data_IF_630879561752
#
_entry.id   IF_630879561752
#
_cell.length_a   1.000
_cell.length_b   1.000
_cell.length_c   1.000
_cell.angle_alpha   90.00
_cell.angle_beta   90.00
_cell.angle_gamma   90.00
#
_symmetry.space_group_name_H-M   'P 1'
#
loop_
_entity.id
_entity.type
_entity.pdbx_description
1 polymer ?
#
# COMPACT_ATOMS: atom_id res chain seq x y z
N UNK A 1 17.66 -30.45 3.19
CA UNK A 1 16.82 -29.98 1.89
C UNK A 1 16.46 -30.82 1.22
N UNK A 2 15.46 -31.25 0.94
CA UNK A 2 14.71 -32.37 -0.51
C UNK A 2 14.65 -31.75 -1.40
N UNK A 3 15.03 -32.46 -2.50
CA UNK A 3 14.67 -31.98 -3.99
C UNK A 3 13.52 -30.87 -4.35
N UNK A 4 12.21 -31.11 -4.27
CA UNK A 4 10.89 -30.19 -3.84
C UNK A 4 11.52 -28.72 -3.07
N UNK A 5 12.22 -28.95 -2.42
CA UNK A 5 12.93 -27.44 -1.38
C UNK A 5 13.64 -26.75 -1.98
N UNK A 6 14.41 -27.38 -2.68
CA UNK A 6 15.92 -26.49 -3.40
C UNK A 6 15.22 -26.18 -4.70
N UNK A 7 14.22 -26.87 -5.27
CA UNK A 7 13.86 -26.12 -6.32
C UNK A 7 12.76 -24.80 -6.09
N UNK A 8 11.90 -25.23 -5.02
CA UNK A 8 11.15 -24.20 -4.30
C UNK A 8 12.21 -22.83 -4.32
N UNK A 9 13.44 -22.87 -3.34
CA UNK A 9 14.48 -22.22 -3.24
C UNK A 9 14.59 -21.24 -4.52
N UNK A 10 15.08 -22.05 -5.23
CA UNK A 10 15.87 -21.38 -6.61
C UNK A 10 14.42 -20.74 -7.56
N UNK A 11 13.17 -21.07 -7.63
CA UNK A 11 12.09 -20.88 -7.99
C UNK A 11 11.92 -19.20 -7.70
N UNK A 12 11.94 -19.73 -6.25
CA UNK A 12 11.79 -18.29 -5.40
C UNK A 12 12.83 -16.95 -5.30
N UNK A 13 14.08 -17.39 -4.83
CA UNK A 13 15.06 -16.41 -5.52
C UNK A 13 15.15 -15.78 -7.06
N UNK A 14 14.57 -16.57 -7.65
CA UNK A 14 14.44 -16.21 -9.43
C UNK A 14 13.08 -15.27 -9.49
N UNK A 15 11.90 -15.53 -8.84
CA UNK A 15 11.35 -14.60 -8.72
C UNK A 15 11.61 -13.01 -7.99
N UNK A 16 12.53 -13.31 -6.40
CA UNK A 16 13.18 -12.14 -5.94
C UNK A 16 14.27 -11.57 -7.13
N UNK A 17 14.87 -12.16 -7.80
CA UNK A 17 16.04 -11.57 -8.92
C UNK A 17 14.71 -10.42 -9.49
N UNK A 18 13.87 -10.90 -10.43
CA UNK A 18 13.01 -10.13 -11.44
C UNK A 18 12.38 -9.52 -10.68
N UNK A 19 11.67 -9.60 -9.54
CA UNK A 19 11.38 -8.10 -8.73
C UNK A 19 12.12 -7.25 -8.90
N UNK A 20 13.72 -7.61 -8.04
CA UNK A 20 14.85 -6.61 -7.28
C UNK A 20 15.14 -5.88 -9.27
N UNK A 21 15.16 -6.46 -10.48
CA UNK A 21 15.81 -5.79 -11.90
C UNK A 21 14.66 -5.05 -12.15
N UNK A 22 13.25 -5.69 -11.87
CA UNK A 22 12.02 -4.51 -12.87
C UNK A 22 12.37 -4.87 -14.19
N UNK A 23 13.16 -6.03 -14.88
CA UNK A 23 13.06 -6.40 -15.83
C UNK A 23 11.97 -7.14 -16.64
N UNK A 24 10.78 -7.36 -16.07
CA UNK A 24 9.53 -7.56 -16.49
C UNK A 24 8.57 -6.51 -15.82
N UNK A 25 7.51 -6.46 -16.27
CA UNK A 25 5.87 -5.90 -15.91
C UNK A 25 5.93 -5.73 -13.94
N UNK A 26 5.72 -5.35 -13.06
CA UNK A 26 5.36 -5.45 -11.88
C UNK A 26 3.88 -6.34 -11.63
N UNK A 27 4.40 -7.41 -11.29
CA UNK A 27 3.10 -8.12 -10.83
C UNK A 27 2.76 -9.38 -11.82
N UNK A 28 4.18 -9.44 -12.79
CA UNK A 28 4.36 -10.53 -13.75
C UNK A 28 5.33 -11.54 -13.17
N UNK A 29 6.50 -11.37 -12.49
CA UNK A 29 7.27 -12.25 -11.42
C UNK A 29 6.65 -13.21 -10.57
N UNK A 30 5.54 -13.07 -9.58
CA UNK A 30 5.46 -14.77 -8.82
C UNK A 30 4.21 -15.09 -9.64
N UNK A 31 3.63 -14.57 -10.77
CA UNK A 31 2.64 -15.31 -12.04
C UNK A 31 3.60 -16.68 -12.59
N UNK A 32 5.04 -16.25 -13.04
CA UNK A 32 6.21 -17.12 -13.60
C UNK A 32 6.47 -17.65 -12.11
N UNK A 33 6.86 -17.19 -11.33
CA UNK A 33 7.21 -18.28 -9.79
C UNK A 33 6.29 -19.84 -9.90
N UNK A 34 4.79 -18.97 -9.54
CA UNK A 34 3.80 -19.87 -9.47
C UNK A 34 3.99 -21.32 -11.02
N UNK A 35 3.85 -20.66 -11.92
CA UNK A 35 3.72 -21.45 -13.12
C UNK A 35 5.11 -22.43 -12.96
N UNK A 36 6.13 -21.75 -12.74
CA UNK A 36 7.67 -22.55 -12.92
C UNK A 36 7.39 -24.09 -11.71
N UNK A 37 6.94 -23.31 -10.75
CA UNK A 37 6.39 -24.46 -9.49
C UNK A 37 5.53 -25.62 -9.97
N UNK A 38 5.06 -25.06 -10.64
CA UNK A 38 3.89 -26.74 -11.51
C UNK A 38 4.54 -27.32 -12.35
N UNK A 39 5.77 -26.61 -13.32
CA UNK A 39 6.00 -27.20 -14.16
C UNK A 39 7.04 -28.31 -13.99
N UNK A 40 7.83 -27.50 -12.97
CA UNK A 40 9.01 -28.90 -12.14
C UNK A 40 8.00 -29.60 -11.28
N UNK A 41 6.96 -29.46 -10.66
CA UNK A 41 6.34 -30.71 -9.97
C UNK A 41 6.68 -30.27 -8.71
N UNK A 42 6.67 -29.69 -7.92
CA UNK A 42 6.79 -28.58 -6.36
C UNK A 42 5.22 -29.10 -6.02
N UNK A 43 4.15 -28.18 -6.60
CA UNK A 43 3.03 -28.58 -6.33
C UNK A 43 2.02 -28.54 -7.72
N UNK A 44 0.99 -28.61 -7.28
CA UNK A 44 -0.58 -28.59 -8.05
C UNK A 44 -0.94 -27.57 -8.68
N UNK A 45 -1.64 -27.30 -9.90
CA UNK A 45 -1.88 -25.57 -10.23
C UNK A 45 -2.95 -25.11 -9.44
N UNK A 46 -3.66 -25.63 -8.61
CA UNK A 46 -4.61 -25.09 -7.79
C UNK A 46 -4.03 -24.64 -6.65
N UNK A 47 -3.06 -25.66 -5.98
CA UNK A 47 -2.27 -24.61 -5.06
C UNK A 47 -1.39 -23.59 -5.35
N UNK A 48 -0.90 -23.90 -6.24
CA UNK A 48 0.22 -22.55 -6.68
C UNK A 48 -0.38 -21.58 -7.33
N UNK A 49 -1.91 -21.43 -7.89
CA UNK A 49 -2.54 -20.13 -8.26
C UNK A 49 -3.75 -19.67 -7.20
N UNK A 50 -4.21 -20.38 -5.45
CA UNK A 50 -4.99 -20.39 -4.95
C UNK A 50 -5.17 -18.73 -4.83
N UNK A 51 -3.77 -18.37 -4.84
CA UNK A 51 -4.07 -16.65 -4.36
C UNK A 51 -4.99 -16.09 -5.00
N UNK A 52 -5.03 -16.37 -6.16
CA UNK A 52 -6.23 -15.72 -7.19
C UNK A 52 -7.74 -15.99 -6.53
N UNK A 53 -8.14 -16.86 -6.00
CA UNK A 53 -9.13 -16.93 -5.39
C UNK A 53 -9.36 -16.74 -3.86
N UNK A 54 -8.05 -15.96 -3.45
CA UNK A 54 -8.20 -15.64 -2.10
C UNK A 54 -9.20 -14.64 -1.84
N UNK A 55 -10.31 -14.82 -0.31
CA UNK A 55 -11.09 -13.54 -0.19
C UNK A 55 -10.47 -12.23 -0.26
N UNK A 56 -9.02 -12.53 0.93
CA UNK A 56 -8.34 -11.13 0.82
C UNK A 56 -8.19 -10.68 -0.54
N UNK A 57 -7.49 -10.92 -1.32
CA UNK A 57 -7.15 -10.57 -2.49
C UNK A 57 -8.71 -10.11 -3.43
N UNK A 58 -9.47 -10.84 -3.26
CA UNK A 58 -11.24 -10.50 -4.14
C UNK A 58 -11.19 -9.05 -3.68
N UNK A 59 -11.48 -9.26 -2.13
CA UNK A 59 -11.48 -7.57 -1.21
C UNK A 59 -10.69 -6.46 -1.54
N UNK A 60 -9.30 -6.97 -2.33
CA UNK A 60 -8.59 -5.63 -2.41
C UNK A 60 -8.58 -5.53 -3.61
N UNK A 61 -8.86 -6.23 -4.90
CA UNK A 61 -9.25 -6.07 -5.92
C UNK A 61 -10.96 -5.07 -5.94
N UNK A 62 -11.60 -5.58 -5.56
CA UNK A 62 -13.19 -4.84 -5.47
C UNK A 62 -12.86 -3.76 -4.73
N UNK A 63 -12.01 -3.27 -3.72
CA UNK A 63 -11.47 -1.78 -3.04
C UNK A 63 -11.09 -1.10 -3.94
N UNK A 64 -10.25 -1.27 -4.65
CA UNK A 64 -9.48 -0.47 -5.97
C UNK A 64 -10.42 0.09 -6.73
N UNK A 65 -11.67 -0.93 -7.49
CA UNK A 65 -12.49 -0.51 -7.90
C UNK A 65 -13.85 0.48 -7.08
N UNK A 66 -13.67 0.31 -6.22
CA UNK A 66 -14.36 1.19 -5.35
C UNK A 66 -14.03 3.05 -5.54
N UNK A 67 -12.58 2.58 -5.21
CA UNK A 67 -11.89 3.99 -4.71
C UNK A 67 -11.45 4.45 -6.42
N UNK A 68 -11.68 3.69 -7.33
CA UNK A 68 -11.51 4.24 -8.72
C UNK A 68 -12.78 4.92 -9.25
N UNK A 69 -13.87 4.64 -8.44
CA UNK A 69 -15.59 5.00 -8.40
C UNK A 69 -15.39 6.52 -7.91
N UNK A 70 -14.47 6.80 -6.69
CA UNK A 70 -14.50 7.22 -5.98
C UNK A 70 -13.90 8.64 -6.21
N UNK A 71 -12.77 8.68 -7.24
CA UNK A 71 -12.10 9.53 -7.99
C UNK A 71 -12.99 9.80 -8.86
N UNK A 72 -14.07 9.68 -9.60
CA UNK A 72 -14.90 10.53 -10.48
C UNK A 72 -15.33 11.13 -10.24
N UNK A 73 -15.77 11.20 -8.45
CA UNK A 73 -16.65 12.30 -7.66
C UNK A 73 -16.18 13.78 -7.76
N UNK A 74 -17.08 14.96 -7.34
CA UNK A 74 -17.23 15.80 -7.63
C UNK A 74 -15.91 15.93 -6.15
N UNK A 75 -15.84 15.33 -5.09
CA UNK A 75 -14.86 15.27 -4.14
C UNK A 75 -13.82 15.11 -4.60
N UNK A 76 -12.94 15.17 -5.36
CA UNK A 76 -12.02 15.66 -5.95
C UNK A 76 -11.23 16.87 -6.30
N UNK A 77 -12.49 17.62 -6.82
CA UNK A 77 -12.60 19.05 -7.34
C UNK A 77 -12.33 20.11 -6.31
N UNK A 78 -13.55 19.28 -4.88
CA UNK A 78 -13.47 20.34 -3.93
C UNK A 78 -12.30 20.55 -3.08
N UNK A 79 -11.21 19.32 -2.97
CA UNK A 79 -10.22 18.81 -2.35
C UNK A 79 -9.60 19.76 -3.17
N UNK A 80 -9.17 19.68 -4.34
CA UNK A 80 -7.67 20.56 -5.19
C UNK A 80 -8.52 21.78 -4.53
N UNK A 81 -9.62 22.78 -4.94
CA UNK A 81 -9.66 23.94 -4.29
C UNK A 81 -9.50 24.44 -3.35
N UNK A 82 -10.10 23.48 -2.15
CA UNK A 82 -9.58 23.85 -1.18
C UNK A 82 -7.70 23.62 -0.68
N UNK A 83 -7.31 23.25 -1.34
CA UNK A 83 -5.50 22.76 -1.08
C UNK A 83 -5.04 24.55 -1.54
N UNK A 84 -5.77 24.86 -2.94
CA UNK A 84 -5.35 25.96 -3.96
C UNK A 84 -5.48 27.12 -3.06
N UNK A 85 -6.58 27.49 -2.22
CA UNK A 85 -7.05 28.60 -1.45
C UNK A 85 -6.46 28.12 -0.33
N UNK A 86 -6.07 27.33 0.29
CA UNK A 86 -5.07 27.58 1.55
C UNK A 86 -3.78 27.85 1.23
N UNK A 87 -3.17 27.36 -0.09
CA UNK A 87 -1.69 27.92 -0.75
C UNK A 87 -1.69 28.97 -0.74
N UNK A 88 -2.64 29.67 -1.25
CA UNK A 88 -2.83 31.10 -1.71
C UNK A 88 -2.79 31.99 -0.49
N UNK A 89 -3.21 31.59 0.96
CA UNK A 89 -2.95 32.16 2.37
C UNK A 89 -1.81 32.65 2.72
N UNK A 90 -0.72 31.62 2.29
CA UNK A 90 0.99 31.53 2.88
C UNK A 90 0.72 31.09 4.28
N UNK A 91 2.29 31.15 4.57
CA UNK A 91 2.43 31.02 5.78
C UNK A 91 2.61 29.43 6.89
N UNK A 92 2.94 29.35 7.83
CA UNK A 92 2.58 28.15 8.57
C UNK A 92 1.21 27.63 8.87
N UNK A 93 0.31 28.12 9.34
CA UNK A 93 -1.28 27.89 9.18
C UNK A 93 -1.49 27.53 7.81
N UNK A 94 -0.88 27.78 6.65
CA UNK A 94 -1.61 27.15 5.28
C UNK A 94 -0.76 26.11 5.16
N UNK A 95 0.38 25.84 5.80
CA UNK A 95 1.63 24.72 5.35
C UNK A 95 0.69 24.10 6.33
N UNK A 96 0.08 23.76 7.63
CA UNK A 96 -0.12 23.14 8.51
C UNK A 96 -1.93 22.26 7.85
N UNK A 97 -2.48 23.26 7.46
CA UNK A 97 -4.14 22.97 7.25
C UNK A 97 -3.31 22.14 5.86
N UNK A 98 -2.92 22.80 4.70
CA UNK A 98 -2.22 21.51 3.40
C UNK A 98 -2.25 20.10 3.98
N UNK A 99 -1.03 20.10 4.66
CA UNK A 99 -0.50 18.50 4.92
C UNK A 99 -2.04 17.58 5.66
N UNK A 100 -2.67 18.80 6.78
CA UNK A 100 -3.90 17.62 7.28
C UNK A 100 -4.82 17.61 5.91
N UNK A 101 -5.15 18.62 5.39
CA UNK A 101 -6.08 18.11 3.65
C UNK A 101 -5.42 17.33 3.48
N UNK A 102 -4.51 17.07 2.94
CA UNK A 102 -3.51 15.62 2.34
C UNK A 102 -3.70 14.94 3.16
N UNK A 103 -3.48 14.64 4.42
CA UNK A 103 -3.82 13.15 5.25
C UNK A 103 -4.94 12.80 4.98
N UNK A 104 -6.49 13.80 5.09
CA UNK A 104 -7.63 13.34 4.88
C UNK A 104 -8.15 13.15 4.00
N UNK A 105 -7.48 13.65 2.68
CA UNK A 105 -7.56 12.93 1.77
C UNK A 105 -7.44 11.59 1.34
N UNK A 106 -5.86 11.33 2.12
CA UNK A 106 -5.30 9.96 1.75
C UNK A 106 -6.26 9.22 2.70
N UNK A 107 -7.06 9.45 4.30
CA UNK A 107 -8.00 8.58 4.53
C UNK A 107 -9.04 8.38 3.34
N UNK A 108 -9.34 8.83 2.51
CA UNK A 108 -10.42 8.30 1.73
C UNK A 108 -9.76 7.91 0.31
N UNK A 109 -8.85 7.58 -0.33
CA UNK A 109 -8.30 7.50 -1.31
C UNK A 109 -7.33 6.36 -1.19
N UNK A 110 -7.10 5.94 0.19
CA UNK A 110 -6.30 4.57 0.19
C UNK A 110 -4.71 5.62 0.34
N UNK A 111 -3.66 5.18 1.87
CA UNK A 111 -2.43 4.97 1.86
C UNK A 111 -2.13 4.37 0.58
N UNK A 112 -0.54 4.48 0.07
CA UNK A 112 0.08 3.74 -0.93
C UNK A 112 -0.68 4.06 -2.57
N UNK A 113 -2.00 4.26 -2.71
CA UNK A 113 -1.94 4.45 -4.04
C UNK A 113 -1.62 5.60 -5.17
N UNK A 114 -0.76 5.07 -6.05
CA UNK A 114 -0.21 5.64 -6.87
C UNK A 114 -0.76 7.05 -7.74
N UNK A 115 -1.77 6.74 -7.77
CA UNK A 115 -2.97 7.60 -8.64
C UNK A 115 -2.95 8.70 -7.37
N UNK A 116 -3.33 8.35 -6.30
CA UNK A 116 -3.29 9.55 -5.38
C UNK A 116 -1.86 10.52 -5.04
N UNK A 117 -1.23 9.96 -5.47
CA UNK A 117 0.28 10.75 -5.28
C UNK A 117 0.43 11.65 -6.20
N UNK A 118 0.10 11.21 -7.35
CA UNK A 118 0.43 11.81 -8.88
C UNK A 118 -0.27 13.11 -8.78
N UNK A 119 -1.69 12.98 -8.13
CA UNK A 119 -2.70 14.16 -7.93
C UNK A 119 -2.13 15.06 -7.14
N UNK A 120 -2.14 14.65 -5.92
CA UNK A 120 -1.77 15.56 -4.80
C UNK A 120 -0.12 15.97 -5.68
N UNK A 121 0.95 15.43 -6.08
CA UNK A 121 2.31 16.12 -6.29
C UNK A 121 2.06 16.75 -7.58
N UNK A 122 1.28 16.62 -8.67
CA UNK A 122 0.57 17.28 -9.45
C UNK A 122 -0.08 18.75 -9.24
N UNK A 123 -1.12 18.84 -8.33
CA UNK A 123 -1.71 19.49 -7.03
C UNK A 123 -0.43 20.48 -7.09
N UNK A 124 0.49 20.14 -5.92
CA UNK A 124 1.28 20.67 -5.55
C UNK A 124 2.23 21.57 -6.12
N UNK A 125 2.67 21.08 -7.54
CA UNK A 125 3.40 21.78 -8.32
C UNK A 125 2.85 22.82 -8.99
N UNK A 126 1.49 23.05 -9.05
CA UNK A 126 0.95 24.34 -9.58
C UNK A 126 0.76 25.20 -8.22
N UNK A 127 1.34 25.29 -7.29
CA UNK A 127 1.07 26.31 -5.97
C UNK A 127 2.40 27.03 -6.12
N UNK A 128 2.30 27.98 -6.59
CA UNK A 128 3.27 29.00 -6.54
C UNK A 128 4.33 29.32 -5.79
N UNK A 129 5.32 29.08 -5.35
CA UNK A 129 6.15 29.62 -3.88
C UNK A 129 6.24 30.55 -3.57
N UNK A 130 6.21 30.95 -2.46
CA UNK A 130 6.32 32.58 -1.94
C UNK A 130 7.45 32.69 -0.64
N UNK A 131 7.50 33.82 -0.21
CA UNK A 131 8.25 34.10 0.53
C UNK A 131 7.90 33.43 1.50
N UNK A 132 6.65 33.45 2.13
CA UNK A 132 5.67 33.05 3.22
C UNK A 132 5.71 31.74 3.53
N UNK A 133 5.55 30.57 1.90
CA UNK A 133 5.64 29.80 1.92
C UNK A 133 6.05 29.31 0.57
N UNK A 134 7.61 28.70 0.89
CA UNK A 134 8.41 28.39 -0.27
C UNK A 134 8.19 26.65 -0.42
N UNK A 135 8.17 26.52 -1.39
CA UNK A 135 8.19 25.29 -2.20
C UNK A 135 8.54 24.34 -1.83
N UNK A 136 10.13 24.12 -1.31
CA UNK A 136 10.86 23.51 -0.71
C UNK A 136 10.25 22.98 0.72
N UNK A 137 9.71 24.11 1.91
CA UNK A 137 8.98 23.74 2.51
C UNK A 137 7.73 22.75 2.64
N UNK A 138 7.04 22.81 1.71
CA UNK A 138 5.35 21.96 1.42
C UNK A 138 5.36 20.82 0.94
N UNK A 139 6.14 21.15 -0.80
CA UNK A 139 6.25 19.91 -1.21
C UNK A 139 5.96 18.67 -0.59
N UNK A 140 7.42 18.69 0.23
CA UNK A 140 8.34 17.24 0.29
C UNK A 140 6.66 16.74 1.90
N UNK A 141 6.89 17.22 2.69
CA UNK A 141 5.66 16.87 4.19
C UNK A 141 4.78 16.91 3.18
N UNK A 142 4.15 17.32 2.62
CA UNK A 142 2.36 17.33 1.74
C UNK A 142 2.44 15.82 1.00
N UNK A 143 3.70 15.53 0.14
CA UNK A 143 3.76 14.45 -0.45
C UNK A 143 3.64 13.09 0.45
N UNK A 144 4.94 13.33 1.31
CA UNK A 144 4.45 12.24 2.32
C UNK A 144 3.13 11.94 2.96
N UNK A 145 2.39 13.02 3.46
CA UNK A 145 0.73 13.02 3.59
C UNK A 145 0.11 11.78 3.13
N UNK A 146 0.39 11.78 1.94
CA UNK A 146 -0.32 10.38 0.92
C UNK A 146 -0.34 9.21 1.41
N UNK A 147 1.22 8.84 2.58
CA UNK A 147 1.35 7.32 2.87
C UNK A 147 0.33 7.69 4.49
N UNK A 148 0.24 8.92 5.30
CA UNK A 148 -0.42 8.98 6.64
C UNK A 148 -1.76 9.81 6.29
N UNK A 149 -2.66 8.41 6.74
CA UNK A 149 -3.96 8.98 6.50
C UNK A 149 -4.60 9.31 8.28
N UNK A 150 -4.94 10.34 7.73
CA UNK A 150 -5.76 11.25 8.98
C UNK A 150 -6.37 10.88 9.84
N UNK A 151 -7.85 10.05 9.20
CA UNK A 151 -8.77 9.08 10.10
C UNK A 151 -8.77 7.78 9.74
N UNK A 152 -9.13 6.85 10.89
CA UNK A 152 -8.14 5.29 10.94
C UNK A 152 -9.92 4.59 9.97
N UNK A 153 -10.31 5.09 8.68
CA UNK A 153 -11.45 4.93 7.78
C UNK A 153 -10.79 4.29 6.54
N UNK A 154 -9.90 4.43 5.53
CA UNK A 154 -8.88 3.91 4.72
C UNK A 154 -7.45 3.60 5.17
N UNK A 155 -7.14 2.48 5.89
CA UNK A 155 -6.11 1.71 5.51
C UNK A 155 -6.06 0.36 5.37
N UNK A 156 -7.45 0.17 4.05
CA UNK A 156 -7.81 -0.76 3.88
C UNK A 156 -7.07 -2.00 2.66
N UNK A 157 -6.37 -0.42 2.04
CA UNK A 157 -5.00 -1.35 0.86
C UNK A 157 -4.00 -1.57 1.96
N UNK A 158 -3.56 -0.98 2.81
CA UNK A 158 -2.56 -1.58 3.74
C UNK A 158 -2.96 -2.46 4.60
N UNK A 159 -3.95 -2.83 4.99
CA UNK A 159 -4.57 -3.83 5.39
C UNK A 159 -4.62 -5.09 5.37
N UNK A 160 -5.26 -5.09 3.69
CA UNK A 160 -5.21 -6.39 2.32
C UNK A 160 -3.83 -6.74 2.40
N UNK A 161 -2.89 -5.80 2.61
CA UNK A 161 -1.49 -6.08 2.31
C UNK A 161 -1.02 -7.31 3.73
N UNK A 162 -1.44 -6.54 5.11
CA UNK A 162 -1.09 -7.24 6.19
C UNK A 162 -1.94 -9.30 5.97
N UNK A 163 -2.85 -8.90 5.46
CA UNK A 163 -3.90 -10.24 5.85
C UNK A 163 -3.09 -10.92 4.62
N UNK A 164 -2.81 -9.96 3.32
CA UNK A 164 -1.85 -11.66 1.79
C UNK A 164 -0.28 -11.91 3.07
N UNK A 165 0.27 -10.87 3.70
CA UNK A 165 1.44 -11.27 4.36
C UNK A 165 1.50 -12.16 5.19
N UNK A 166 0.62 -12.43 5.95
CA UNK A 166 -0.34 -13.01 7.43
C UNK A 166 -0.46 -14.54 6.52
N UNK A 167 -1.09 -14.34 5.51
CA UNK A 167 -1.65 -15.81 4.78
C UNK A 167 -0.62 -16.74 3.72
N UNK A 168 0.42 -15.58 3.61
CA UNK A 168 1.40 -15.66 2.98
C UNK A 168 2.66 -16.41 3.88
N UNK A 169 2.88 -16.42 5.02
CA UNK A 169 3.44 -16.57 6.24
C UNK A 169 2.99 -18.41 7.00
N UNK A 170 1.66 -18.52 6.67
CA UNK A 170 1.02 -19.71 7.08
C UNK A 170 0.39 -19.17 8.15
N UNK A 171 0.11 -17.98 8.79
CA UNK A 171 -1.02 -17.37 9.45
C UNK A 171 -2.36 -17.76 9.50
N UNK A 172 -2.99 -18.01 10.50
CA UNK A 172 -5.09 -17.87 10.29
C UNK A 172 -4.94 -16.25 10.41
N UNK A 173 -5.90 -15.84 9.09
CA UNK A 173 -6.04 -14.72 9.13
C UNK A 173 -7.44 -13.92 10.03
N UNK A 174 -8.10 -15.11 10.96
CA UNK A 174 -9.60 -15.10 11.30
C UNK A 174 -9.35 -13.89 12.66
N UNK A 175 -7.95 -13.41 13.14
CA UNK A 175 -8.24 -13.00 14.41
C UNK A 175 -7.32 -11.69 14.26
N UNK A 176 -7.52 -11.31 12.97
CA UNK A 176 -6.75 -9.91 12.40
C UNK A 176 -8.26 -8.87 12.23
N UNK A 177 -8.28 -8.13 12.92
CA UNK A 177 -8.90 -6.51 13.12
C UNK A 177 -8.76 -5.31 12.17
N UNK A 178 -9.51 -5.44 11.52
CA UNK A 178 -9.25 -3.69 10.59
C UNK A 178 -9.26 -2.83 11.25
N UNK A 179 -10.39 -2.31 12.46
CA UNK A 179 -10.19 -1.34 13.28
C UNK A 179 -8.99 -1.35 14.33
N UNK A 180 -8.61 -3.09 14.77
CA UNK A 180 -7.40 -2.38 15.59
C UNK A 180 -6.05 -1.55 14.51
N UNK A 181 -6.01 -2.02 13.53
CA UNK A 181 -4.86 -1.81 12.78
C UNK A 181 -5.00 -0.73 12.36
N UNK A 182 -6.46 -0.14 12.09
CA UNK A 182 -6.65 1.17 11.77
C UNK A 182 -6.28 2.14 12.81
N UNK A 183 -6.65 1.84 14.46
CA UNK A 183 -6.01 2.32 15.51
C UNK A 183 -4.79 2.67 15.77
N UNK A 184 -3.90 1.74 15.40
CA UNK A 184 -2.26 1.37 15.19
C UNK A 184 -1.63 2.20 14.52
N UNK A 185 -1.98 2.18 13.06
CA UNK A 185 -1.56 2.98 11.83
C UNK A 185 -1.76 4.84 12.25
N UNK A 186 -3.22 5.05 12.91
CA UNK A 186 -3.67 6.78 13.04
C UNK A 186 -2.29 7.10 14.20
N UNK A 187 -1.85 6.20 15.16
CA UNK A 187 -0.78 6.26 16.05
C UNK A 187 0.20 6.91 15.52
N UNK A 188 0.78 6.25 14.11
CA UNK A 188 2.07 6.54 13.09
C UNK A 188 1.47 8.08 12.45
N UNK A 189 0.68 8.12 12.26
CA UNK A 189 0.17 9.44 11.64
C UNK A 189 -0.03 10.71 12.37
N UNK A 190 -0.05 10.32 13.40
CA UNK A 190 -0.30 11.63 14.59
C UNK A 190 1.37 12.08 14.39
N UNK A 191 1.94 10.94 14.99
CA UNK A 191 3.09 11.04 15.25
C UNK A 191 4.20 11.73 13.79
N UNK A 192 3.96 11.29 12.43
CA UNK A 192 3.74 12.05 11.33
C UNK A 192 3.45 13.53 11.43
N UNK A 193 2.50 13.66 11.68
CA UNK A 193 1.42 15.30 11.66
C UNK A 193 2.36 16.52 12.79
N UNK A 194 3.15 15.35 13.59
CA UNK A 194 3.59 16.37 15.11
C UNK A 194 4.91 16.38 14.61
N UNK A 195 5.73 15.48 13.48
CA UNK A 195 7.50 15.92 12.81
C UNK A 195 6.78 16.88 12.32
N UNK A 196 5.72 17.01 11.15
CA UNK A 196 5.45 18.17 10.21
C UNK A 196 5.67 19.90 10.54
N UNK A 197 5.07 19.32 11.85
CA UNK A 197 4.45 20.43 12.67
C UNK A 197 6.04 21.38 13.00
N UNK A 198 6.79 20.84 13.80
CA UNK A 198 8.03 20.62 14.76
C UNK A 198 9.24 21.05 13.48
N UNK A 199 8.95 19.78 12.11
CA UNK A 199 10.33 19.78 11.24
C UNK A 199 10.14 21.44 10.20
N UNK A 200 9.25 22.03 10.32
CA UNK A 200 8.64 23.54 9.44
C UNK A 200 9.77 24.00 9.92
N UNK A 201 10.54 24.42 10.78
CA UNK A 201 11.31 25.41 10.90
C UNK A 201 12.63 24.75 10.22
N UNK A 202 12.41 23.74 10.44
CA UNK A 202 14.40 22.78 9.94
C UNK A 202 14.26 22.52 7.92
N UNK A 203 13.06 23.27 7.84
CA UNK A 203 12.99 22.62 6.28
C UNK A 203 13.55 23.50 5.57
N UNK A 204 14.26 23.82 4.54
CA UNK A 204 15.38 24.63 3.74
C UNK A 204 13.86 25.40 3.42
N UNK A 205 14.20 26.88 3.32
CA UNK A 205 13.41 27.90 2.81
C UNK A 205 14.15 28.42 1.48
N UNK A 206 14.74 27.54 0.25
CA UNK A 206 15.32 28.37 -0.77
C UNK A 206 13.77 28.52 -1.85
N UNK A 207 13.50 30.29 -2.30
CA UNK A 207 13.33 30.31 -3.27
C UNK A 207 13.42 29.51 -4.40
N UNK A 208 13.30 28.28 -5.25
CA UNK A 208 13.06 27.45 -6.34
C UNK A 208 12.62 28.77 -7.33
N UNK A 209 14.02 29.20 -8.27
CA UNK A 209 13.62 29.11 -9.27
C UNK A 209 13.58 28.59 -10.72
N UNK A 210 12.65 29.03 -10.93
CA UNK A 210 12.27 28.63 -12.32
C UNK A 210 11.27 27.01 -12.38
N UNK A 211 10.47 26.89 -10.72
CA UNK A 211 8.85 25.98 -11.36
C UNK A 211 8.23 26.75 -12.27
N UNK A 212 8.98 25.83 -13.67
CA UNK A 212 7.84 25.92 -15.22
C UNK A 212 6.85 25.53 -14.45
N UNK A 213 5.59 25.99 -14.37
CA UNK A 213 4.28 25.28 -14.47
C UNK A 213 4.18 24.17 -15.35
N UNK A 214 4.62 22.88 -15.69
CA UNK A 214 4.72 22.15 -16.19
C UNK A 214 3.65 21.08 -15.63
N UNK A 215 2.32 21.49 -16.45
CA UNK A 215 0.84 20.67 -16.38
C UNK A 215 0.38 21.17 -15.50
N UNK A 216 -1.07 22.18 -16.08
CA UNK A 216 -1.63 22.29 -15.30
C UNK A 216 -2.95 20.86 -15.40
N UNK A 217 -2.60 20.30 -13.72
CA UNK A 217 -3.23 19.35 -13.59
C UNK A 217 -4.50 19.74 -13.77
N UNK A 218 -5.34 19.25 -14.91
CA UNK A 218 -6.71 19.58 -16.14
C UNK A 218 -7.16 18.77 -14.56
N UNK A 219 -8.59 19.99 -14.03
CA UNK A 219 -9.25 19.80 -13.20
C UNK A 219 -10.20 18.59 -13.66
N UNK A 220 -10.47 17.54 -13.45
CA UNK A 220 -10.92 16.75 -13.79
C UNK A 220 -12.88 16.85 -13.21
N UNK A 221 -13.07 17.40 -14.91
CA UNK A 221 -14.50 17.85 -14.67
C UNK A 221 -15.50 16.43 -14.07
N UNK A 222 -16.29 16.59 -13.38
CA UNK A 222 -17.21 15.53 -12.75
C UNK A 222 -17.98 15.46 -14.08
N UNK A 223 -17.71 14.26 -14.35
CA UNK A 223 -18.59 13.53 -15.54
C UNK A 223 -19.92 12.94 -14.87
N UNK A 224 -19.96 12.79 -13.64
CA UNK A 224 -20.74 11.91 -12.45
C UNK A 224 -22.38 12.60 -12.56
N UNK A 225 -23.64 11.88 -12.88
CA UNK A 225 -24.67 12.59 -12.53
C UNK A 225 -24.60 12.47 -10.45
N UNK A 226 -25.39 13.53 -9.72
CA UNK A 226 -25.70 13.34 -9.10
C UNK A 226 -26.33 12.52 -8.20
N UNK A 227 -26.80 11.18 -8.71
CA UNK A 227 -27.35 9.83 -8.37
C UNK A 227 -25.94 9.10 -8.08
N UNK A 228 -25.37 9.05 -9.73
CA UNK A 228 -23.96 8.18 -10.13
C UNK A 228 -23.38 8.59 -8.41
N UNK A 229 -22.97 9.92 -8.21
CA UNK A 229 -22.25 10.26 -6.90
C UNK A 229 -22.77 9.86 -5.80
N UNK A 230 -24.04 9.91 -5.78
CA UNK A 230 -24.50 9.36 -4.15
C UNK A 230 -24.13 7.76 -4.15
N UNK A 231 -24.55 7.15 -5.16
CA UNK A 231 -24.09 5.06 -5.09
C UNK A 231 -22.76 5.19 -5.35
N UNK A 232 -22.44 5.95 -5.52
CA UNK A 232 -20.25 5.92 -5.30
C UNK A 232 -19.96 6.40 -3.50
N UNK A 233 -20.72 6.92 -3.08
CA UNK A 233 -20.49 7.50 -1.32
C UNK A 233 -21.42 6.23 -0.76
N UNK A 234 -22.54 5.62 -1.30
CA UNK A 234 -22.65 4.49 -0.48
C UNK A 234 -21.71 3.24 -0.55
N UNK A 235 -21.59 2.70 -2.27
CA UNK A 235 -20.93 1.68 -2.10
C UNK A 235 -19.65 2.11 -1.17
N UNK A 236 -19.08 3.14 -1.28
CA UNK A 236 -17.86 3.36 -0.10
C UNK A 236 -17.85 3.09 0.97
N UNK A 237 -18.78 3.59 1.28
CA UNK A 237 -18.94 3.07 2.93
C UNK A 237 -19.66 1.74 3.17
N UNK A 238 -20.16 1.51 2.17
CA UNK A 238 -20.21 -0.47 2.75
C UNK A 238 -19.43 -1.33 2.12
N UNK A 239 -18.62 -0.64 1.37
CA UNK A 239 -17.12 -1.35 0.76
C UNK A 239 -16.13 -1.03 2.30
N UNK A 240 -16.30 -0.21 2.92
CA UNK A 240 -15.11 -0.11 4.63
C UNK A 240 -16.11 -1.16 5.48
N UNK A 241 -17.58 -0.82 5.56
CA UNK A 241 -18.39 -1.65 6.45
C UNK A 241 -17.87 -2.88 6.24
N UNK A 242 -18.15 -3.50 5.19
CA UNK A 242 -17.81 -5.07 4.49
C UNK A 242 -16.29 -5.37 5.39
N UNK A 243 -15.56 -4.23 4.78
CA UNK A 243 -14.04 -4.76 5.61
C UNK A 243 -14.07 -5.26 7.03
N UNK A 244 -14.86 -4.14 7.51
CA UNK A 244 -15.28 -3.89 9.31
C UNK A 244 -15.75 -5.18 9.67
N UNK A 245 -16.65 -5.65 8.87
CA UNK A 245 -17.57 -6.74 9.32
C UNK A 245 -17.04 -7.76 9.37
N UNK A 246 -15.86 -8.23 7.94
CA UNK A 246 -15.53 -9.59 7.82
C UNK A 246 -14.78 -10.09 9.43
N UNK A 247 -14.44 -9.80 10.20
CA UNK A 247 -14.30 -10.19 11.26
C UNK A 247 -14.66 -10.70 12.53
N UNK A 248 -16.65 -10.45 12.53
CA UNK A 248 -17.65 -11.25 12.54
C UNK A 248 -17.96 -12.00 11.71
N UNK A 249 -18.82 -11.36 10.27
CA UNK A 249 -18.83 -12.67 9.75
C UNK A 249 -18.13 -13.31 8.44
N UNK A 250 -16.87 -13.18 8.80
CA UNK A 250 -16.15 -13.66 7.71
C UNK A 250 -16.12 -13.64 5.91
N UNK A 251 -16.06 -14.35 5.12
CA UNK A 251 -15.89 -14.25 3.58
C UNK A 251 -17.67 -13.21 3.13
N UNK A 252 -18.61 -13.60 4.02
CA UNK A 252 -19.75 -12.34 3.67
C UNK A 252 -19.10 -11.03 3.78
N UNK A 253 -18.31 -10.46 4.57
CA UNK A 253 -17.63 -9.09 4.56
C UNK A 253 -16.86 -8.86 3.39
N UNK A 254 -16.21 -9.76 3.00
CA UNK A 254 -15.24 -9.48 1.69
C UNK A 254 -16.48 -9.48 0.35
N UNK A 255 -17.57 -10.49 0.41
CA UNK A 255 -18.53 -10.60 -0.77
C UNK A 255 -19.06 -9.37 -1.20
N UNK A 256 -19.47 -8.44 0.21
CA UNK A 256 -19.61 -7.28 0.28
C UNK A 256 -19.49 -6.00 -0.92
N UNK A 257 -17.70 -6.26 -0.43
CA UNK A 257 -17.04 -5.04 -1.55
C UNK A 257 -16.73 -5.55 -2.74
N UNK A 258 -17.30 -6.99 -2.87
CA UNK A 258 -17.27 -7.32 -4.04
C UNK A 258 -18.44 -6.94 -4.84
N UNK A 259 -19.95 -6.89 -3.98
CA UNK A 259 -21.07 -6.49 -4.41
C UNK A 259 -20.92 -4.95 -5.09
N UNK A 260 -20.13 -4.34 -3.91
CA UNK A 260 -20.25 -2.84 -4.08
C UNK A 260 -19.99 -2.36 -5.31
N UNK A 261 -18.06 -2.80 -5.80
CA UNK A 261 -17.77 -2.58 -7.37
C UNK A 261 -18.74 -2.83 -7.92
N UNK A 262 -19.46 -3.90 -8.25
CA UNK A 262 -20.53 -4.40 -9.16
C UNK A 262 -21.43 -3.50 -9.70
N UNK A 263 -22.51 -2.56 -8.23
CA UNK A 263 -23.05 -1.61 -8.30
C UNK A 263 -22.60 -0.45 -8.99
N UNK A 264 -21.11 -0.48 -8.97
CA UNK A 264 -20.68 0.95 -9.64
C UNK A 264 -20.45 0.64 -11.27
N UNK A 265 -20.05 -0.74 -11.77
CA UNK A 265 -20.64 -1.34 -13.27
C UNK A 265 -22.23 -0.96 -13.84
N UNK A 266 -23.09 -1.29 -12.94
CA UNK A 266 -24.36 -1.21 -13.34
C UNK A 266 -24.83 -0.09 -13.15
N UNK A 267 -24.63 1.26 -12.40
CA UNK A 267 -24.89 2.25 -12.73
C UNK A 267 -24.34 3.11 -13.54
N UNK A 268 -23.14 2.57 -14.13
CA UNK A 268 -22.24 3.36 -15.16
C UNK A 268 -22.03 4.14 -14.85
N UNK A 269 -21.45 4.30 -13.44
CA UNK A 269 -20.10 5.11 -12.74
C UNK A 269 -19.08 4.71 -13.22
N UNK A 270 -18.62 3.58 -13.44
CA UNK A 270 -17.80 2.77 -14.41
C UNK A 270 -17.94 1.95 -15.21
N UNK A 271 -16.80 2.08 -16.11
CA UNK A 271 -16.96 1.27 -17.67
C UNK A 271 -16.30 -0.18 -17.31
N UNK A 272 -16.76 -1.46 -17.88
CA UNK A 272 -16.07 -2.55 -17.65
C UNK A 272 -14.16 -2.45 -18.19
N UNK A 273 -13.90 -1.63 -18.93
CA UNK A 273 -12.40 -1.33 -18.87
C UNK A 273 -11.55 -1.33 -17.81
N UNK A 274 -12.22 -0.11 -17.59
CA UNK A 274 -11.98 0.79 -16.03
C UNK A 274 -11.65 -0.39 -14.96
N UNK A 275 -12.83 -1.25 -14.49
CA UNK A 275 -13.18 -2.33 -13.83
C UNK A 275 -12.25 -3.04 -13.63
N UNK A 276 -11.64 -3.33 -15.23
CA UNK A 276 -10.99 -5.00 -15.68
C UNK A 276 -9.57 -4.22 -15.30
N UNK A 277 -9.41 -3.22 -15.48
CA UNK A 277 -7.68 -2.37 -14.87
C UNK A 277 -7.23 -2.19 -14.01
N UNK A 278 -8.69 -2.14 -13.02
CA UNK A 278 -8.88 -1.97 -11.53
C UNK A 278 -8.55 -3.64 -11.11
N UNK A 279 -8.77 -4.19 -11.39
CA UNK A 279 -9.43 -5.77 -11.16
C UNK A 279 -7.45 -6.61 -11.43
N UNK A 280 -7.14 -5.96 -12.21
CA UNK A 280 -5.94 -6.56 -12.85
C UNK A 280 -4.76 -6.07 -12.74
N UNK A 281 -4.90 -4.78 -11.51
CA UNK A 281 -4.10 -4.43 -11.48
C UNK A 281 -2.35 -4.98 -11.44
N UNK A 282 -1.22 -4.42 -11.57
CA UNK A 282 -0.26 -5.30 -10.82
C UNK A 282 0.43 -5.85 -9.55
N UNK A 283 -0.46 -4.72 -8.86
CA UNK A 283 -0.63 -4.88 -7.13
C UNK A 283 -1.53 -6.50 -7.05
N UNK A 284 -2.34 -6.59 -7.63
CA UNK A 284 -3.42 -7.81 -7.25
C UNK A 284 -2.75 -9.11 -7.69
N UNK A 285 -2.32 -8.87 -8.65
CA UNK A 285 -1.61 -9.70 -9.78
C UNK A 285 -0.14 -10.28 -8.77
N UNK A 286 0.14 -9.19 -8.38
CA UNK A 286 1.73 -9.48 -7.47
C UNK A 286 1.32 -10.29 -6.45
N UNK A 287 0.10 -9.99 -5.39
CA UNK A 287 -0.31 -10.51 -3.96
C UNK A 287 -0.87 -11.89 -4.56
N UNK A 288 -1.51 -11.74 -5.57
CA UNK A 288 -2.54 -13.02 -5.80
C UNK A 288 -0.82 -14.52 -5.80
N UNK A 289 -0.05 -14.02 -6.64
CA UNK A 289 1.18 -14.76 -7.04
C UNK A 289 1.80 -15.02 -5.82
N UNK A 290 2.55 -13.85 -5.21
CA UNK A 290 3.10 -14.56 -3.93
C UNK A 290 2.60 -15.25 -2.86
N UNK A 291 1.10 -15.03 -2.85
CA UNK A 291 0.41 -15.95 -1.85
C UNK A 291 0.39 -17.81 -2.59
N UNK A 292 0.38 -17.52 -3.59
CA UNK A 292 0.40 -19.11 -4.48
C UNK A 292 2.30 -19.38 -4.48
N UNK A 293 3.03 -18.85 -4.64
CA UNK A 293 4.46 -18.63 -4.67
C UNK A 293 4.46 -19.32 -2.88
N UNK A 294 3.88 -18.54 -1.65
CA UNK A 294 3.75 -19.10 0.00
C UNK A 294 3.23 -19.90 0.15
N UNK A 295 2.14 -20.71 -0.58
CA UNK A 295 1.41 -22.38 -0.51
C UNK A 295 2.04 -23.04 -1.14
N UNK A 296 3.14 -22.78 -1.97
CA UNK A 296 3.80 -24.42 -2.54
C UNK A 296 5.29 -24.17 -1.82
N UNK A 297 5.79 -23.44 -1.31
CA UNK A 297 6.88 -23.16 -0.25
C UNK A 297 6.85 -24.03 1.16
N UNK A 298 5.30 -23.70 1.44
CA UNK A 298 4.37 -24.20 2.57
C UNK A 298 4.46 -25.50 2.23
N UNK A 299 3.83 -26.13 1.19
CA UNK A 299 3.78 -27.84 0.74
C UNK A 299 4.89 -28.45 1.38
N UNK A 300 5.95 -27.84 0.69
CA UNK A 300 7.83 -28.20 0.47
C UNK A 300 8.23 -28.41 2.03
N UNK A 301 7.99 -27.80 2.62
CA UNK A 301 8.33 -27.05 4.60
C UNK A 301 9.02 -26.41 4.21
N UNK A 302 9.90 -25.35 2.56
CA UNK A 302 10.85 -24.48 2.83
C UNK A 302 10.70 -23.26 3.57
N UNK A 303 9.05 -22.83 3.77
CA UNK A 303 8.65 -22.05 5.27
C UNK A 303 9.10 -22.44 6.54
N UNK A 304 9.06 -23.50 6.68
CA UNK A 304 9.26 -24.05 7.72
C UNK A 304 10.91 -23.19 8.35
N UNK A 305 11.60 -24.53 7.36
CA UNK A 305 13.22 -24.32 7.37
C UNK A 305 13.40 -23.27 7.36
N UNK A 306 13.34 -21.76 6.59
CA UNK A 306 13.65 -20.70 6.88
C UNK A 306 13.42 -19.77 7.61
N UNK A 307 11.53 -19.87 8.69
CA UNK A 307 11.38 -19.43 9.84
C UNK A 307 12.38 -20.32 11.24
N UNK A 308 12.81 -21.47 11.47
CA UNK A 308 13.58 -22.34 12.14
C UNK A 308 15.17 -21.53 11.82
N UNK A 309 15.41 -21.22 10.19
CA UNK A 309 17.44 -21.04 10.34
C UNK A 309 17.03 -19.71 11.07
N UNK A 310 15.67 -18.72 10.41
CA UNK A 310 16.02 -17.19 11.37
C UNK A 310 16.21 -17.27 12.35
N UNK A 311 15.06 -17.83 12.92
CA UNK A 311 14.54 -17.89 14.63
C UNK A 311 15.95 -18.57 15.37
N UNK A 312 16.53 -19.73 14.92
CA UNK A 312 18.11 -20.27 15.49
C UNK A 312 19.38 -19.11 15.27
N UNK A 313 19.06 -18.51 14.32
CA UNK A 313 20.39 -17.07 14.18
C UNK A 313 20.04 -15.95 14.90
N UNK A 314 18.61 -15.85 15.64
CA UNK A 314 18.34 -14.81 16.44
C UNK A 314 18.21 -15.08 18.31
N UNK A 315 18.46 -16.50 17.89
CA UNK A 315 18.83 -17.27 19.17
C UNK A 315 17.36 -17.30 20.13
N UNK A 316 16.62 -18.37 20.72
CA UNK A 316 16.03 -18.82 21.55
C UNK A 316 15.36 -17.67 22.14
N UNK A 317 15.81 -16.73 22.95
CA UNK A 317 15.45 -15.59 23.54
C UNK A 317 15.01 -14.33 23.24
N UNK A 318 15.37 -13.91 21.78
CA UNK A 318 15.01 -12.99 20.74
C UNK A 318 13.77 -12.37 21.62
N UNK A 319 14.22 -11.07 22.12
CA UNK A 319 12.52 -10.27 22.16
C UNK A 319 11.56 -9.68 20.95
N UNK A 320 10.49 -10.12 21.06
CA UNK A 320 10.02 -10.07 20.00
C UNK A 320 9.54 -8.10 18.95
N UNK A 321 10.16 -7.06 19.88
CA UNK A 321 10.22 -6.10 19.27
C UNK A 321 12.06 -6.13 18.38
N UNK A 322 12.27 -6.54 18.91
CA UNK A 322 14.45 -7.06 18.29
C UNK A 322 13.63 -7.15 16.73
N UNK A 323 12.97 -8.64 16.61
CA UNK A 323 12.95 -9.33 15.48
C UNK A 323 11.96 -8.61 14.80
N UNK A 324 10.71 -7.55 14.96
CA UNK A 324 10.10 -7.02 14.41
C UNK A 324 10.92 -5.71 13.78
N UNK A 325 11.73 -4.95 14.78
CA UNK A 325 12.68 -3.97 14.26
C UNK A 325 13.80 -4.36 13.07
N UNK A 326 14.39 -5.34 13.44
CA UNK A 326 15.14 -6.18 12.27
C UNK A 326 14.98 -6.08 10.84
N UNK A 327 13.65 -6.34 10.93
CA UNK A 327 12.62 -6.77 9.45
C UNK A 327 12.39 -5.39 9.03
N UNK A 328 12.10 -4.33 10.03
CA UNK A 328 11.52 -3.28 9.33
C UNK A 328 12.49 -2.28 8.81
N UNK A 329 13.82 -2.71 9.20
CA UNK A 329 14.75 -1.83 9.05
C UNK A 329 15.35 -2.34 7.96
N UNK A 330 15.28 -3.77 7.97
CA UNK A 330 15.86 -4.25 6.21
C UNK A 330 15.00 -4.08 4.98
N UNK A 331 13.47 -4.39 5.35
CA UNK A 331 12.77 -4.14 4.69
C UNK A 331 12.88 -2.88 3.91
N UNK A 332 12.95 -1.72 4.90
CA UNK A 332 13.10 -0.46 4.51
C UNK A 332 14.21 0.24 3.66
N UNK A 333 15.40 -0.42 4.12
CA UNK A 333 16.32 -0.38 3.52
C UNK A 333 16.62 -0.65 2.37
N UNK A 334 16.01 -2.00 1.98
CA UNK A 334 16.07 -2.75 0.89
C UNK A 334 14.77 -2.30 -0.21
N UNK A 335 13.93 -1.78 0.69
CA UNK A 335 12.66 -1.16 -0.38
C UNK A 335 12.95 0.33 -0.95
N UNK A 336 14.07 0.93 -0.05
CA UNK A 336 14.76 2.51 -0.74
C UNK A 336 15.82 2.23 -2.32
N UNK A 337 16.99 1.15 -1.59
CA UNK A 337 17.52 0.56 -2.72
C UNK A 337 17.03 0.09 -3.51
N UNK A 338 16.07 -0.66 -4.06
CA UNK A 338 15.69 -1.31 -5.01
C UNK A 338 14.28 -0.41 -5.80
N UNK A 339 13.62 0.76 -5.17
CA UNK A 339 12.65 1.05 -5.48
C UNK A 339 11.78 0.29 -5.76
N UNK A 340 11.31 -0.68 -4.83
CA UNK A 340 10.51 -1.59 -5.13
C UNK A 340 9.38 -1.74 -3.43
N UNK A 341 9.27 -0.33 -3.32
CA UNK A 341 8.58 -1.01 -1.76
C UNK A 341 7.17 -2.19 -1.79
N UNK A 342 6.37 -2.38 -3.04
CA UNK A 342 5.76 -3.40 -2.40
C UNK A 342 6.55 -5.04 -2.44
N UNK A 343 7.30 -5.04 -3.76
CA UNK A 343 7.77 -5.98 -3.81
C UNK A 343 8.73 -6.80 -2.42
N UNK A 344 9.65 -5.82 -1.73
CA UNK A 344 10.29 -5.63 -0.79
C UNK A 344 9.11 -6.59 0.79
N UNK A 345 8.09 -5.50 0.40
CA UNK A 345 7.20 -6.04 2.08
C UNK A 345 7.12 -7.75 1.38
N UNK A 346 6.42 -8.01 0.40
CA UNK A 346 5.65 -9.29 0.16
C UNK A 346 6.68 -9.91 -0.06
N UNK A 347 8.58 -10.24 0.25
CA UNK A 347 9.15 -11.17 0.40
C UNK A 347 9.22 -10.95 1.97
N UNK A 348 9.82 -9.74 2.46
CA UNK A 348 10.31 -10.35 3.85
C UNK A 348 9.15 -10.35 4.93
N UNK A 349 7.86 -9.84 4.94
CA UNK A 349 7.20 -9.50 5.98
C UNK A 349 6.43 -11.36 6.13
N UNK A 350 6.06 -11.82 4.83
CA UNK A 350 6.01 -13.63 5.48
C UNK A 350 6.74 -13.91 6.18
N UNK A 351 8.48 -13.82 5.83
CA UNK A 351 9.38 -14.99 6.37
C UNK A 351 9.56 -14.52 8.05
N UNK A 352 9.26 -13.16 7.92
CA UNK A 352 9.30 -12.64 9.76
C UNK A 352 8.07 -13.47 10.20
N UNK A 353 6.94 -13.66 9.46
CA UNK A 353 5.53 -14.02 10.18
C UNK A 353 5.85 -15.37 10.77
N UNK A 354 6.21 -15.99 9.08
CA UNK A 354 6.92 -17.76 9.28
C UNK A 354 7.89 -18.12 10.50
N UNK A 355 8.63 -16.81 10.64
CA UNK A 355 9.96 -16.33 12.09
C UNK A 355 9.04 -16.56 12.88
N UNK A 356 7.86 -15.63 13.41
CA UNK A 356 7.39 -15.62 14.84
C UNK A 356 6.21 -16.91 14.88
N UNK A 357 5.79 -17.31 13.88
CA UNK A 357 5.21 -18.63 14.15
C UNK A 357 5.71 -19.99 14.89
N UNK A 358 6.71 -19.91 14.26
CA UNK A 358 7.90 -21.03 14.73
C UNK A 358 8.53 -20.87 16.27
N UNK A 359 8.83 -19.56 16.25
CA UNK A 359 8.92 -19.06 17.90
C UNK A 359 7.53 -18.95 19.18
N UNK A 360 6.44 -19.48 18.39
CA UNK A 360 5.41 -19.38 19.13
C UNK A 360 4.66 -18.22 19.49
N UNK A 361 5.18 -16.97 18.04
CA UNK A 361 4.77 -15.40 18.66
C UNK A 361 3.57 -15.04 18.01
N UNK A 362 2.82 -14.40 18.20
CA UNK A 362 1.77 -13.85 17.65
C UNK A 362 2.11 -12.78 16.35
N UNK A 363 1.79 -12.85 15.06
CA UNK A 363 2.79 -12.68 13.55
C UNK A 363 1.79 -11.43 13.67
N UNK A 364 0.74 -11.20 14.10
CA UNK A 364 0.27 -10.24 13.87
C UNK A 364 1.03 -8.47 13.47
N UNK A 365 1.24 -8.43 14.59
CA UNK A 365 2.12 -7.08 14.57
C UNK A 365 3.59 -7.21 13.91
N UNK A 366 4.08 -8.34 13.75
CA UNK A 366 4.94 -7.99 13.06
C UNK A 366 4.94 -7.88 11.25
N UNK A 367 3.87 -8.50 10.89
CA UNK A 367 3.17 -8.05 9.58
C UNK A 367 2.79 -6.93 9.57
N UNK A 368 1.76 -6.44 10.01
CA UNK A 368 1.02 -4.76 10.69
C UNK A 368 2.96 -3.79 10.69
N UNK A 369 3.88 -4.32 11.22
CA UNK A 369 4.96 -3.24 11.44
C UNK A 369 5.78 -2.97 10.03
N UNK A 370 5.88 -4.54 9.59
CA UNK A 370 6.61 -4.00 8.31
C UNK A 370 6.39 -3.87 7.08
N UNK A 371 4.63 -4.21 6.99
CA UNK A 371 3.91 -3.72 6.09
C UNK A 371 3.95 -2.15 6.20
N UNK A 372 3.76 -1.74 7.08
CA UNK A 372 3.60 -0.17 7.20
C UNK A 372 5.18 0.53 6.89
N UNK A 373 6.01 -0.14 7.65
CA UNK A 373 7.73 0.00 7.83
C UNK A 373 8.16 0.53 6.05
N UNK A 374 7.44 -0.99 5.12
CA UNK A 374 7.89 -0.96 4.01
C UNK A 374 7.32 0.03 3.17
N UNK A 375 6.16 0.71 3.06
CA UNK A 375 5.47 1.64 2.82
C UNK A 375 6.05 3.25 3.18
N UNK A 376 6.89 3.42 3.97
CA UNK A 376 7.17 4.55 4.81
C UNK A 376 9.08 4.49 4.62
N UNK A 377 9.73 3.60 4.14
CA UNK A 377 10.90 3.26 3.76
C UNK A 377 11.52 4.28 2.95
N UNK A 378 11.68 5.45 2.60
CA UNK A 378 12.17 6.17 1.45
C UNK A 378 13.24 7.00 2.03
N UNK A 379 14.29 6.82 2.19
CA UNK A 379 15.77 7.38 2.52
C UNK A 379 15.98 7.78 1.72
N UNK A 380 16.01 7.30 0.15
CA UNK A 380 16.43 8.34 -0.86
C UNK A 380 15.64 8.63 -1.71
N UNK A 381 16.10 9.35 -2.95
CA UNK A 381 15.02 9.53 -4.04
C UNK A 381 14.68 8.81 -5.06
N UNK A 382 15.57 7.26 -5.16
CA UNK A 382 15.25 6.18 -6.05
C UNK A 382 13.28 5.97 -6.21
N UNK A 383 12.69 5.78 -4.92
CA UNK A 383 11.61 5.07 -5.37
C UNK A 383 10.59 6.58 -5.91
N UNK A 384 9.28 5.76 -6.17
CA UNK A 384 8.49 6.80 -6.99
C UNK A 384 7.99 7.82 -6.52
N UNK A 385 7.73 8.11 -5.26
CA UNK A 385 7.25 8.95 -4.38
C UNK A 385 8.46 9.98 -3.96
N UNK A 386 9.09 9.99 -3.17
CA UNK A 386 10.99 10.93 -2.74
C UNK A 386 11.03 11.02 -4.03
N UNK A 387 11.25 10.79 -5.55
CA UNK A 387 11.62 11.36 -6.65
C UNK A 387 10.74 11.78 -7.58
N UNK A 388 9.66 11.91 -7.21
CA UNK A 388 8.92 12.60 -7.69
C UNK A 388 8.63 14.06 -7.04
N UNK A 389 8.52 13.98 -5.81
CA UNK A 389 8.63 14.86 -4.70
C UNK A 389 10.05 15.79 -4.67
N UNK A 390 10.97 15.43 -5.24
CA UNK A 390 12.44 15.89 -5.19
C UNK A 390 12.04 16.91 -6.61
N UNK A 391 11.89 16.23 -7.70
CA UNK A 391 11.66 16.92 -9.06
C UNK A 391 10.99 18.02 -8.72
N UNK A 392 9.52 17.91 -7.99
CA UNK A 392 8.70 18.71 -8.08
C UNK A 392 9.36 19.56 -7.07
N UNK A 393 10.04 19.86 -6.05
CA UNK A 393 10.08 20.44 -5.03
C UNK A 393 11.76 21.18 -5.59
N UNK A 394 12.31 20.41 -6.30
CA UNK A 394 13.64 20.77 -6.49
C UNK A 394 14.55 20.78 -5.27
N UNK A 395 14.57 19.64 -4.92
CA UNK A 395 15.71 19.67 -3.67
C UNK A 395 16.99 18.96 -4.26
#
# INVERSE_FOLDING_TARGET
MTTPMIISLLVTAFMIYLIMTEKVPFGAPPIIACALMVLFGVTDIQTAFRGFSNPSIIMLASFMVIIAGLRKTSFIAKFQNIVVQMANKGGFKAYVMMVLVVMLGTSLFGTGSTAWYVMVIGLLSTIPSSDNLPATKFIMPASFACNHPLLPVNTALQFGYVLAVLEAGGAVIQSVSLPKFAVANFILSAAFFAWCVFAYKLLPSRAVEGAETTSTAKVVETQLTKKQEMITYICFVLGIAGMIAQSFIGDQGYALCAVSASILLFAGVLNFNEVRNEMGAPIILMSAGVIGVAEAMGVTGLTALVGETVAGMLGANVNVFILIFVFCVLTSVLATLTGSTIGTVLIFAPMAVATCLNMGLNPVAAAAAIVVSGWNGHFLPIDGLPAMAMGTGKY
#
